data_IF_385362467038
#
_entry.id   IF_385362467038
#
_cell.length_a   1.000
_cell.length_b   1.000
_cell.length_c   1.000
_cell.angle_alpha   90.00
_cell.angle_beta   90.00
_cell.angle_gamma   90.00
#
_symmetry.space_group_name_H-M   'P 1'
#
loop_
_entity.id
_entity.type
_entity.pdbx_description
1 polymer ?
#
# COMPACT_ATOMS: atom_id res chain seq x y z
N UNK A 1 11.67 -2.96 13.78
CA UNK A 1 11.17 -2.71 12.69
C UNK A 1 9.95 -2.40 12.25
N UNK A 2 8.80 -2.84 12.71
CA UNK A 2 7.69 -2.20 12.28
C UNK A 2 7.79 -0.28 13.04
N UNK A 3 7.75 -0.35 13.96
CA UNK A 3 7.77 1.00 14.82
C UNK A 3 8.62 1.91 13.57
N UNK A 4 9.38 1.68 13.54
CA UNK A 4 10.57 2.51 12.49
C UNK A 4 9.94 2.46 11.00
N UNK A 5 9.29 1.52 10.88
CA UNK A 5 8.60 1.91 9.01
C UNK A 5 7.41 2.78 9.30
N UNK A 6 6.54 2.29 10.32
CA UNK A 6 5.57 3.18 10.23
C UNK A 6 6.14 4.79 10.52
N UNK A 7 7.23 5.32 11.75
CA UNK A 7 7.88 6.46 11.81
C UNK A 7 7.96 6.85 10.04
N UNK A 8 8.66 6.39 9.53
CA UNK A 8 9.24 6.61 8.15
C UNK A 8 8.20 7.01 7.64
N UNK A 9 7.09 6.02 7.16
CA UNK A 9 5.79 6.35 6.48
C UNK A 9 5.09 8.19 6.86
N UNK A 10 5.00 8.02 8.14
CA UNK A 10 4.66 9.16 8.98
C UNK A 10 5.50 10.25 8.50
N UNK A 11 6.88 10.35 8.32
CA UNK A 11 7.78 11.69 8.53
C UNK A 11 7.47 11.74 7.13
N UNK A 12 6.42 10.98 6.03
CA UNK A 12 6.65 11.23 4.26
C UNK A 12 4.92 11.42 4.54
N UNK A 13 4.33 11.65 5.46
CA UNK A 13 2.88 12.48 5.98
C UNK A 13 2.20 11.12 5.45
N UNK A 14 2.48 9.58 5.80
CA UNK A 14 1.50 8.83 5.70
C UNK A 14 1.03 7.94 6.82
N UNK A 15 0.20 8.33 7.04
CA UNK A 15 -0.73 7.92 8.25
C UNK A 15 -1.64 6.45 8.15
N UNK A 16 -1.06 5.64 9.07
CA UNK A 16 -1.71 4.16 9.26
C UNK A 16 -3.24 4.11 8.68
N UNK A 17 -4.02 5.02 9.79
CA UNK A 17 -5.28 5.59 9.92
C UNK A 17 -6.27 5.89 8.11
N UNK A 18 -5.33 6.95 7.64
CA UNK A 18 -5.54 7.20 6.31
C UNK A 18 -5.63 5.95 5.51
N UNK A 19 -5.11 4.70 5.30
CA UNK A 19 -4.97 3.60 4.44
C UNK A 19 -5.77 2.85 5.18
N UNK A 20 -6.04 2.79 6.19
CA UNK A 20 -7.34 2.03 6.73
C UNK A 20 -8.70 2.55 6.32
N UNK A 21 -8.65 4.06 6.31
CA UNK A 21 -10.28 4.68 5.29
C UNK A 21 -10.09 3.96 4.25
N UNK A 22 -9.27 3.58 3.37
CA UNK A 22 -9.35 3.14 2.00
C UNK A 22 -9.77 2.19 2.06
N UNK A 23 -8.92 1.28 2.60
CA UNK A 23 -9.48 -0.23 2.86
C UNK A 23 -10.63 -0.16 3.44
N UNK A 24 -11.36 0.52 4.07
CA UNK A 24 -12.29 0.73 4.79
C UNK A 24 -13.62 0.79 3.47
N UNK A 25 -13.42 2.13 1.85
CA UNK A 25 -14.34 2.38 1.18
C UNK A 25 -13.81 1.11 0.62
N UNK A 26 -12.80 0.43 0.43
CA UNK A 26 -13.29 -1.05 -1.17
C UNK A 26 -13.79 -1.84 0.14
N UNK A 27 -13.88 -2.31 0.84
CA UNK A 27 -14.29 -3.51 1.73
C UNK A 27 -15.91 -3.07 2.29
N UNK A 28 -16.09 -1.78 2.62
CA UNK A 28 -17.93 -1.50 3.23
C UNK A 28 -18.59 -2.11 1.85
N UNK A 29 -18.66 -1.99 0.85
CA UNK A 29 -19.90 -2.50 -0.13
C UNK A 29 -19.98 -4.08 -0.11
N UNK A 30 -19.30 -4.70 0.28
CA UNK A 30 -19.16 -6.10 0.52
C UNK A 30 -19.21 -6.97 2.10
N UNK A 31 -18.71 -5.80 3.23
CA UNK A 31 -19.23 -6.36 4.58
C UNK A 31 -19.66 -4.45 5.01
N UNK A 32 -20.95 -5.14 5.12
CA UNK A 32 -21.57 -4.00 6.37
C UNK A 32 -21.47 -3.61 8.10
N UNK A 33 -20.89 -4.88 8.03
CA UNK A 33 -20.85 -4.70 9.73
C UNK A 33 -18.96 -4.47 9.48
N UNK A 34 -18.45 -4.20 8.81
CA UNK A 34 -17.24 -3.62 8.68
C UNK A 34 -16.69 -2.43 9.31
N UNK A 35 -15.56 -2.57 10.38
CA UNK A 35 -15.28 -1.19 11.68
C UNK A 35 -13.96 -0.49 10.80
N UNK A 36 -13.48 0.52 11.02
CA UNK A 36 -12.39 0.82 11.16
C UNK A 36 -11.25 0.07 11.55
N UNK A 37 -11.34 0.05 13.08
CA UNK A 37 -10.27 -0.58 13.69
C UNK A 37 -10.02 -2.00 13.07
N UNK A 38 -10.84 -2.85 12.54
CA UNK A 38 -10.21 -3.96 11.77
C UNK A 38 -9.74 -3.72 10.13
N UNK A 39 -9.77 -2.60 9.81
CA UNK A 39 -8.80 -2.06 8.79
C UNK A 39 -7.53 -1.99 8.80
N UNK A 40 -7.49 -0.94 10.09
CA UNK A 40 -6.49 -0.91 11.06
C UNK A 40 -5.45 -2.09 10.97
N UNK A 41 -6.07 -3.00 11.67
CA UNK A 41 -5.02 -4.16 12.36
C UNK A 41 -5.02 -4.46 10.80
N UNK A 42 -5.59 -4.84 10.03
CA UNK A 42 -5.21 -5.51 8.37
C UNK A 42 -3.74 -5.04 8.00
N UNK A 43 -4.35 -3.16 7.73
CA UNK A 43 -2.84 -2.55 7.22
C UNK A 43 -1.54 -2.99 8.25
N UNK A 44 -1.55 -2.94 9.70
CA UNK A 44 -0.98 -3.34 10.31
C UNK A 44 -0.18 -4.88 10.78
N UNK A 45 -0.81 -5.75 10.27
CA UNK A 45 -0.73 -6.90 9.60
C UNK A 45 0.91 -6.88 8.59
N UNK A 46 -0.13 -6.22 7.12
CA UNK A 46 0.34 -6.31 6.37
C UNK A 46 1.73 -5.70 6.55
N UNK A 47 2.31 -4.64 7.10
CA UNK A 47 3.17 -3.89 7.78
C UNK A 47 4.07 -5.06 8.40
N UNK A 48 3.56 -5.77 8.61
CA UNK A 48 4.49 -6.97 9.95
C UNK A 48 5.34 -7.75 9.09
N UNK A 49 5.25 -7.67 8.10
CA UNK A 49 5.63 -8.90 6.77
C UNK A 49 7.12 -7.96 6.62
N UNK A 50 7.57 -9.10 6.46
CA UNK A 50 9.52 -8.68 5.94
C UNK A 50 9.53 -8.28 4.55
N UNK A 51 8.99 -8.54 3.67
CA UNK A 51 8.76 -8.62 1.84
C UNK A 51 8.56 -6.75 1.92
N UNK A 52 7.48 -6.41 2.79
CA UNK A 52 6.84 -5.52 2.49
C UNK A 52 7.74 -4.91 3.23
N UNK A 53 7.95 -4.93 4.45
CA UNK A 53 9.31 -3.90 5.28
C UNK A 53 10.45 -3.56 4.33
N UNK A 54 11.07 -4.86 3.66
CA UNK A 54 12.10 -4.14 2.71
C UNK A 54 11.59 -3.70 1.40
N UNK A 55 10.58 -3.65 1.08
CA UNK A 55 10.00 -3.09 -0.26
C UNK A 55 9.72 -1.45 0.21
N UNK A 56 9.05 -1.24 1.23
CA UNK A 56 8.90 0.06 1.85
C UNK A 56 10.44 0.77 2.09
N UNK A 57 11.53 -0.10 3.07
CA UNK A 57 12.27 1.01 3.10
C UNK A 57 13.02 1.30 1.62
N UNK A 58 13.25 0.07 1.00
CA UNK A 58 13.64 -0.23 -0.57
C UNK A 58 13.34 2.03 -1.06
N UNK A 59 12.01 1.64 -1.23
CA UNK A 59 11.41 3.03 -2.07
C UNK A 59 11.74 4.17 -1.15
N UNK A 60 11.20 4.29 -0.09
CA UNK A 60 11.59 5.53 0.69
C UNK A 60 13.04 6.12 0.59
N UNK A 61 13.72 5.54 0.81
CA UNK A 61 15.43 5.50 0.44
C UNK A 61 15.59 6.10 -0.71
N UNK A 62 15.09 5.29 -1.91
CA UNK A 62 15.14 5.73 -3.42
C UNK A 62 14.76 7.70 -4.07
N UNK A 63 13.53 7.62 -2.92
CA UNK A 63 12.60 8.92 -3.14
C UNK A 63 13.62 9.88 -2.45
N UNK A 64 13.94 10.01 -1.14
CA UNK A 64 14.92 10.29 0.08
C UNK A 64 15.73 10.58 -1.22
N UNK A 65 16.74 9.94 -1.77
CA UNK A 65 17.79 9.88 -2.51
C UNK A 65 18.00 11.14 -3.60
N UNK A 66 16.79 10.79 -4.44
CA UNK A 66 16.57 11.34 -5.19
C UNK A 66 16.30 12.95 -4.96
N UNK A 67 15.44 13.02 -3.75
CA UNK A 67 14.91 14.34 -3.32
C UNK A 67 16.51 15.25 -2.93
N UNK A 68 17.27 14.51 -2.46
CA UNK A 68 18.45 14.78 -1.84
C UNK A 68 19.33 15.12 -3.03
N UNK A 69 19.18 14.66 -4.26
CA UNK A 69 20.19 15.09 -5.85
C UNK A 69 21.26 14.51 -5.69
N UNK A 70 21.49 12.71 -5.28
CA UNK A 70 22.21 12.26 -4.64
C UNK A 70 22.31 10.88 -5.42
N UNK A 71 21.41 10.81 -6.29
CA UNK A 71 21.02 9.69 -7.29
C UNK A 71 22.05 9.39 -8.99
N UNK A 72 22.90 9.04 -9.04
CA UNK A 72 23.83 8.86 -10.47
C UNK A 72 22.80 9.31 -11.63
N UNK A 73 22.58 10.07 -12.94
CA UNK A 73 22.33 9.79 -14.01
C UNK A 73 22.42 9.25 -14.57
N UNK A 74 21.50 8.43 -15.10
CA UNK A 74 20.14 9.68 -15.55
C UNK A 74 19.35 8.98 -14.65
N UNK A 75 19.22 7.84 -13.59
CA UNK A 75 18.17 7.72 -12.83
C UNK A 75 17.69 9.33 -12.15
N UNK A 76 18.84 10.46 -11.59
CA UNK A 76 18.55 11.16 -11.07
C UNK A 76 17.03 11.86 -11.37
N UNK A 77 17.49 12.10 -12.76
CA UNK A 77 16.49 12.77 -13.67
C UNK A 77 15.28 12.00 -13.89
N UNK A 78 15.30 10.81 -14.02
CA UNK A 78 14.28 10.02 -14.41
C UNK A 78 12.92 10.12 -13.20
N UNK A 79 13.54 10.08 -12.16
CA UNK A 79 13.06 10.42 -10.27
C UNK A 79 12.33 11.93 -10.42
N UNK A 80 12.85 12.63 -10.84
CA UNK A 80 12.72 14.06 -10.35
C UNK A 80 11.29 14.49 -11.35
N UNK A 81 11.69 13.63 -12.83
CA UNK A 81 10.36 14.19 -13.70
C UNK A 81 9.08 12.94 -13.54
N UNK A 82 9.01 12.17 -12.65
CA UNK A 82 8.29 10.87 -12.53
C UNK A 82 8.12 10.29 -13.40
N UNK A 83 9.02 9.86 -14.80
CA UNK A 83 9.53 9.32 -15.91
C UNK A 83 7.80 8.20 -16.46
N UNK A 84 6.83 8.56 -17.08
CA UNK A 84 6.06 7.79 -16.99
C UNK A 84 5.82 6.46 -17.87
N UNK A 85 7.25 6.37 -18.10
CA UNK A 85 7.91 5.04 -19.03
C UNK A 85 8.79 4.18 -17.86
N UNK A 86 9.00 5.07 -16.24
CA UNK A 86 9.79 4.31 -15.51
C UNK A 86 8.63 3.59 -14.86
N UNK A 87 8.72 1.93 -14.73
CA UNK A 87 7.55 1.56 -13.84
C UNK A 87 8.64 0.57 -13.06
N UNK A 88 9.67 0.73 -12.09
CA UNK A 88 10.21 -0.04 -11.65
C UNK A 88 9.55 0.03 -10.04
N UNK A 89 8.99 1.26 -9.58
CA UNK A 89 8.49 1.40 -8.55
C UNK A 89 6.94 0.46 -8.77
N UNK A 90 6.44 0.60 -9.52
CA UNK A 90 5.45 -0.23 -10.20
C UNK A 90 6.02 -2.27 -9.40
N UNK A 91 7.00 -2.07 -10.11
CA UNK A 91 7.53 -3.63 -10.05
C UNK A 91 7.58 -3.96 -8.68
N UNK A 92 8.36 -3.10 -7.41
CA UNK A 92 8.24 -3.08 -6.43
C UNK A 92 6.85 -3.19 -5.62
N UNK A 93 6.11 -2.65 -5.73
CA UNK A 93 4.95 -2.49 -5.13
C UNK A 93 4.27 -3.60 -5.71
N UNK A 94 4.07 -4.69 -6.93
CA UNK A 94 3.97 -5.76 -7.07
C UNK A 94 4.69 -6.55 -6.50
N UNK A 95 6.03 -6.66 -5.57
CA UNK A 95 6.71 -7.53 -4.63
C UNK A 95 5.64 -7.57 -3.61
N UNK A 96 5.15 -6.21 -2.85
CA UNK A 96 4.04 -6.55 -1.77
C UNK A 96 2.68 -7.44 -2.22
N UNK A 97 2.00 -6.97 -3.12
CA UNK A 97 0.90 -7.39 -3.52
C UNK A 97 0.94 -9.09 -3.74
N UNK A 98 1.95 -9.79 -4.11
CA UNK A 98 2.52 -11.18 -4.44
C UNK A 98 2.34 -11.83 -2.90
N UNK A 99 2.80 -11.14 -1.64
CA UNK A 99 2.27 -11.88 -0.51
C UNK A 99 0.97 -12.12 0.18
N UNK A 100 0.34 -11.64 -0.89
CA UNK A 100 -1.22 -11.83 -0.60
C UNK A 100 -2.29 -12.18 -1.89
N UNK A 101 -1.70 -12.39 -3.37
CA UNK A 101 -2.49 -13.23 -3.93
C UNK A 101 -2.69 -12.35 -4.61
N UNK A 102 -3.47 -12.60 -6.21
CA UNK A 102 -4.27 -12.14 -6.93
C UNK A 102 -4.87 -10.83 -6.99
N UNK A 103 -5.91 -11.00 -5.86
CA UNK A 103 -6.64 -10.07 -5.42
C UNK A 103 -6.21 -8.52 -5.12
N UNK A 104 -5.06 -9.12 -4.37
CA UNK A 104 -4.08 -7.86 -4.25
C UNK A 104 -3.82 -6.95 -5.19
N UNK A 105 -3.39 -7.59 -6.32
CA UNK A 105 -2.90 -7.16 -7.61
C UNK A 105 -3.87 -6.58 -8.37
N UNK A 106 -5.12 -6.72 -8.38
CA UNK A 106 -5.83 -6.81 -8.90
C UNK A 106 -6.53 -4.84 -8.43
N UNK A 107 -6.72 -4.80 -7.03
CA UNK A 107 -6.63 -3.96 -6.27
C UNK A 107 -5.51 -2.40 -6.38
N UNK A 108 -5.17 -3.04 -6.73
CA UNK A 108 -3.01 -2.21 -6.66
C UNK A 108 -3.63 -0.99 -8.00
N UNK A 109 -3.72 -1.96 -9.01
CA UNK A 109 -3.85 -1.58 -10.27
C UNK A 109 -5.48 -0.66 -9.89
N UNK A 110 -6.59 -1.18 -9.68
CA UNK A 110 -7.75 -0.11 -9.59
C UNK A 110 -7.40 1.24 -9.10
N UNK A 111 -6.31 1.25 -7.68
CA UNK A 111 -6.02 2.22 -6.87
C UNK A 111 -5.11 3.12 -7.37
N UNK A 112 -4.06 2.78 -8.08
CA UNK A 112 -2.76 3.11 -9.08
C UNK A 112 -3.46 3.99 -9.85
N UNK A 113 -4.64 3.48 -10.83
CA UNK A 113 -5.27 4.16 -11.58
C UNK A 113 -5.99 5.77 -11.14
N UNK A 114 -6.71 5.33 -9.94
CA UNK A 114 -7.85 6.08 -9.48
C UNK A 114 -7.61 7.30 -8.11
N UNK A 115 -6.31 7.12 -8.23
CA UNK A 115 -5.39 7.70 -6.94
C UNK A 115 -6.02 8.18 -5.71
N UNK A 116 -6.94 7.47 -5.13
CA UNK A 116 -7.73 7.59 -3.95
C UNK A 116 -6.88 8.53 -3.04
N UNK A 117 -7.58 9.17 -1.77
CA UNK A 117 -7.05 9.65 -0.96
C UNK A 117 -5.68 9.41 -0.60
N UNK A 118 -5.08 9.69 0.15
CA UNK A 118 -3.76 9.49 0.57
C UNK A 118 -2.79 9.78 -0.85
N UNK A 119 -3.16 8.52 -1.60
CA UNK A 119 -2.27 8.26 -3.10
C UNK A 119 -2.57 9.69 -3.54
N UNK A 120 -3.33 10.00 -4.15
CA UNK A 120 -3.47 11.55 -4.85
C UNK A 120 -2.72 12.61 -4.34
N UNK A 121 -3.01 12.63 -3.17
CA UNK A 121 -2.06 13.64 -2.27
C UNK A 121 -0.37 13.41 -2.44
N UNK A 122 0.02 12.23 -2.09
CA UNK A 122 1.67 12.19 -2.52
C UNK A 122 2.03 12.42 -4.57
N UNK A 123 1.16 11.88 -5.11
CA UNK A 123 1.33 12.64 -6.44
C UNK A 123 1.35 13.64 -6.75
N UNK A 124 0.95 14.85 -6.43
CA UNK A 124 0.68 16.38 -6.43
C UNK A 124 2.10 16.62 -6.26
N UNK A 125 3.20 16.33 -5.96
CA UNK A 125 4.44 16.34 -5.98
C UNK A 125 5.05 17.88 -5.47
N UNK A 126 4.10 18.32 -4.15
CA UNK A 126 4.48 19.63 -3.39
C UNK A 126 5.73 19.96 -2.52
N UNK A 127 6.79 20.38 -3.57
CA UNK A 127 8.57 20.08 -3.59
C UNK A 127 8.48 18.69 -2.68
N UNK A 128 8.40 17.37 -2.79
CA UNK A 128 8.84 16.01 -2.33
C UNK A 128 8.86 15.12 -3.71
N UNK A 129 9.85 13.79 -3.58
CA UNK A 129 9.83 13.54 -4.63
C UNK A 129 9.13 11.98 -3.69
N UNK A 130 7.88 11.36 -4.80
CA UNK A 130 6.77 10.61 -4.07
C UNK A 130 6.76 9.65 -4.82
N UNK A 131 8.08 9.19 -6.37
CA UNK A 131 7.65 8.00 -7.41
C UNK A 131 7.41 6.25 -6.71
N UNK A 132 8.21 6.56 -5.55
CA UNK A 132 8.01 4.99 -4.95
C UNK A 132 6.62 4.65 -4.10
N UNK A 133 6.94 6.25 -3.36
CA UNK A 133 5.86 5.85 -2.48
C UNK A 133 4.10 6.07 -2.48
N UNK A 134 4.14 6.46 -3.14
CA UNK A 134 2.11 6.48 -3.80
C UNK A 134 2.30 4.98 -4.43
N UNK A 135 2.52 4.27 -5.09
CA UNK A 135 2.86 3.07 -5.31
C UNK A 135 3.16 1.68 -4.09
N UNK A 136 3.71 2.11 -3.18
CA UNK A 136 4.35 1.25 -1.97
C UNK A 136 2.65 1.37 -1.07
N UNK A 137 2.29 2.68 -0.69
CA UNK A 137 0.75 2.77 -0.31
C UNK A 137 -0.47 2.41 -1.14
N UNK A 138 -0.43 2.07 -2.11
CA UNK A 138 -1.51 1.72 -2.92
C UNK A 138 -1.45 -0.21 -2.47
N UNK A 139 -0.17 -0.51 -2.97
CA UNK A 139 0.40 -2.11 -2.87
C UNK A 139 -0.37 -2.45 -1.29
N UNK A 140 0.40 -1.44 -0.06
CA UNK A 140 -0.09 -2.16 1.37
C UNK A 140 -1.45 -2.07 1.29
N UNK A 141 -2.26 -0.94 0.55
CA UNK A 141 -3.56 -0.93 1.27
C UNK A 141 -4.64 -1.73 0.11
N UNK A 142 -4.27 -2.20 -0.63
CA UNK A 142 -4.81 -3.46 -1.97
C UNK A 142 -4.29 -4.79 -0.94
N UNK A 143 -3.49 -5.13 -0.64
CA UNK A 143 -3.06 -6.09 0.48
C UNK A 143 -3.82 -6.38 1.54
N UNK A 144 -3.63 -5.45 2.07
CA UNK A 144 -5.03 -4.99 3.26
C UNK A 144 -6.50 -5.17 3.09
N UNK A 145 -6.82 -4.90 1.90
CA UNK A 145 -8.25 -5.21 1.44
C UNK A 145 -8.42 -6.97 1.11
N UNK A 146 -7.31 -7.28 0.59
CA UNK A 146 -7.42 -8.59 0.13
C UNK A 146 -7.15 -9.73 1.05
N UNK A 147 -6.10 -9.39 2.21
CA UNK A 147 -6.39 -9.89 3.75
C UNK A 147 -7.84 -10.03 3.68
N UNK A 148 -8.73 -9.16 4.11
CA UNK A 148 -9.65 -8.83 4.99
C UNK A 148 -10.64 -9.38 4.29
N UNK A 149 -10.95 -9.55 2.63
CA UNK A 149 -11.72 -10.41 2.17
C UNK A 149 -11.82 -12.22 2.52
N UNK A 150 -10.25 -12.37 2.17
CA UNK A 150 -10.05 -13.78 2.33
C UNK A 150 -10.23 -14.51 4.09
N UNK A 151 -10.34 -13.41 5.08
CA UNK A 151 -10.75 -13.65 6.24
C UNK A 151 -12.51 -13.78 6.30
N UNK A 152 -12.73 -12.76 5.95
CA UNK A 152 -14.46 -12.72 5.91
C UNK A 152 -14.98 -13.80 5.13
N UNK A 153 -14.40 -14.52 3.96
CA UNK A 153 -14.70 -15.54 3.47
C UNK A 153 -14.61 -16.96 4.42
N UNK A 154 -13.46 -16.91 4.30
CA UNK A 154 -13.32 -18.46 6.00
C UNK A 154 -14.00 -18.80 6.88
N UNK A 155 -14.36 -17.23 7.38
CA UNK A 155 -15.53 -17.46 8.45
C UNK A 155 -17.02 -17.35 8.04
N UNK A 156 -17.26 -17.00 7.27
CA UNK A 156 -18.48 -17.21 6.15
C UNK A 156 -18.95 -18.94 6.02
N UNK A 157 -17.49 -19.04 5.72
CA UNK A 157 -17.93 -20.41 5.19
C UNK A 157 -17.61 -21.34 6.28
N UNK A 158 -16.99 -21.49 7.34
CA UNK A 158 -16.71 -21.82 8.56
C UNK A 158 -18.12 -21.69 9.57
N UNK A 159 -19.10 -21.04 9.44
CA UNK A 159 -20.28 -20.61 10.35
C UNK A 159 -21.20 -21.40 9.39
N UNK A 160 -21.50 -21.46 8.12
CA UNK A 160 -22.23 -22.27 7.24
C UNK A 160 -22.36 -23.93 7.61
N UNK A 161 -21.06 -24.43 7.90
CA UNK A 161 -21.03 -25.91 8.06
C UNK A 161 -21.08 -26.10 9.40
N UNK A 162 -20.74 -25.38 10.46
CA UNK A 162 -21.52 -25.36 11.97
C UNK A 162 -23.11 -24.95 12.09
N UNK A 163 -23.72 -24.48 11.33
CA UNK A 163 -25.39 -24.77 11.18
C UNK A 163 -25.88 -25.87 10.42
N UNK A 164 -25.06 -26.58 9.99
CA UNK A 164 -25.14 -27.93 9.14
C UNK A 164 -25.35 -28.94 10.29
N UNK A 165 -24.59 -28.93 11.04
CA UNK A 165 -24.01 -29.95 12.45
C UNK A 165 -25.12 -29.85 13.32
#
# INVERSE_FOLDING_TARGET
MLDGMIKMLKDRGVEVAQLAEIVFSLQKPYHSTLTLEECEENVRRVLTKREVQHAVYTGIALDMLAEAGNLPEPLQKIMEQDEPLYGIDEILALSITNVYGSIAMTNFGYLDKTKQGIIGKLNNHEGQIHVFLDDLVASIIASAAARLAHQRHARSYEDSQRDKS
#
